data_IF_654982687725
#
_entry.id   IF_654982687725
#
_cell.length_a   1.000
_cell.length_b   1.000
_cell.length_c   1.000
_cell.angle_alpha   90.00
_cell.angle_beta   90.00
_cell.angle_gamma   90.00
#
_symmetry.space_group_name_H-M   'P 1'
#
loop_
_entity.id
_entity.type
_entity.pdbx_description
1 polymer ?
#
# COMPACT_ATOMS: atom_id res chain seq x y z
N UNK A 1 30.07 12.43 -1.23
CA UNK A 1 29.92 11.31 0.09
C UNK A 1 28.17 11.97 0.70
N UNK A 2 27.09 11.14 0.57
CA UNK A 2 26.27 11.71 0.77
C UNK A 2 26.02 11.13 2.51
N UNK A 3 26.02 11.90 3.27
CA UNK A 3 26.17 11.78 4.82
C UNK A 3 25.41 11.46 5.58
N UNK A 4 23.85 11.78 4.88
CA UNK A 4 23.11 11.19 4.94
C UNK A 4 21.81 11.18 4.24
N UNK A 5 20.89 10.18 3.94
CA UNK A 5 19.88 9.94 3.36
C UNK A 5 18.73 9.61 4.70
N UNK A 6 18.57 10.52 5.42
CA UNK A 6 17.32 10.04 6.48
C UNK A 6 15.98 10.79 6.22
N UNK A 7 14.86 10.29 6.57
CA UNK A 7 13.62 10.67 6.19
C UNK A 7 12.60 9.59 5.87
N UNK A 8 11.39 9.77 6.47
CA UNK A 8 10.51 8.63 5.96
C UNK A 8 9.96 8.60 4.23
N UNK A 9 9.91 7.59 3.52
CA UNK A 9 9.79 7.41 1.91
C UNK A 9 8.28 8.10 2.18
N UNK A 10 8.24 9.11 0.88
CA UNK A 10 6.84 9.06 0.71
C UNK A 10 6.84 8.18 -1.31
N UNK A 11 5.32 7.50 -1.42
CA UNK A 11 5.32 7.28 -2.46
C UNK A 11 3.85 7.19 -3.07
N UNK A 12 4.01 6.52 -4.17
CA UNK A 12 2.11 6.02 -4.91
C UNK A 12 2.37 4.30 -4.57
N UNK A 13 1.35 4.54 -3.75
CA UNK A 13 0.69 2.53 -3.36
C UNK A 13 -0.51 2.31 -4.36
N UNK A 14 -0.32 1.58 -5.18
CA UNK A 14 -1.22 0.79 -5.81
C UNK A 14 -1.41 -0.47 -5.12
N UNK A 15 -2.47 -1.03 -4.57
CA UNK A 15 -3.40 -1.89 -4.46
C UNK A 15 -3.90 -2.43 -5.37
N UNK A 16 -3.68 -3.78 -6.29
CA UNK A 16 -4.53 -4.80 -6.98
C UNK A 16 -4.80 -5.33 -6.55
N UNK A 17 -6.46 -5.63 -6.55
CA UNK A 17 -7.20 -6.99 -6.16
C UNK A 17 -7.91 -8.09 -7.26
N UNK A 18 -7.23 -9.23 -7.68
CA UNK A 18 -7.44 -9.88 -8.82
C UNK A 18 -8.80 -10.37 -8.85
N UNK A 19 -9.24 -10.87 -10.23
CA UNK A 19 -10.63 -11.47 -10.43
C UNK A 19 -10.75 -12.58 -9.37
N UNK A 20 -9.60 -13.38 -9.19
CA UNK A 20 -9.54 -14.87 -8.11
C UNK A 20 -9.71 -14.56 -7.06
N UNK A 21 -9.78 -13.50 -5.91
CA UNK A 21 -9.94 -12.96 -4.88
C UNK A 21 -11.66 -13.05 -4.81
N UNK A 22 -12.20 -13.85 -3.82
CA UNK A 22 -13.46 -13.35 -3.50
C UNK A 22 -13.80 -12.56 -2.75
N UNK A 23 -13.24 -11.61 -2.02
CA UNK A 23 -13.05 -10.97 -1.14
C UNK A 23 -12.00 -9.21 -1.70
N UNK A 24 -12.85 -8.46 -0.95
CA UNK A 24 -12.63 -7.01 -0.89
C UNK A 24 -10.64 -6.68 -0.30
N UNK A 25 -9.74 -6.40 -0.76
CA UNK A 25 -8.53 -5.87 0.19
C UNK A 25 -8.74 -4.56 0.12
N UNK A 26 -8.00 -3.96 1.23
CA UNK A 26 -7.83 -3.12 2.48
C UNK A 26 -6.45 -3.25 2.33
N UNK A 27 -5.53 -1.40 2.01
CA UNK A 27 -4.35 -1.07 2.34
C UNK A 27 -4.68 -0.16 3.54
N UNK A 28 -4.08 -0.56 4.68
CA UNK A 28 -3.61 0.37 5.92
C UNK A 28 -2.04 0.72 6.45
N UNK A 29 -2.42 2.02 7.07
CA UNK A 29 -0.90 2.11 7.71
C UNK A 29 -0.31 1.92 9.28
N UNK A 30 -1.53 0.93 9.69
CA UNK A 30 -1.13 0.63 10.68
C UNK A 30 -1.81 -1.45 10.98
N UNK A 31 -0.72 -1.81 11.90
CA UNK A 31 -0.84 -3.61 12.07
C UNK A 31 -2.54 -3.97 12.63
N UNK A 32 -3.42 -2.73 12.91
CA UNK A 32 -4.63 -3.09 13.74
C UNK A 32 -5.60 -3.02 12.73
N UNK A 33 -5.43 -2.37 11.49
CA UNK A 33 -6.39 -2.14 9.96
C UNK A 33 -7.19 -1.16 10.38
N UNK A 34 -6.79 0.20 11.13
CA UNK A 34 -7.78 0.41 11.79
C UNK A 34 -7.75 1.89 11.14
N UNK A 35 -6.46 2.24 10.18
CA UNK A 35 -6.26 3.30 9.57
C UNK A 35 -6.16 3.04 8.02
N UNK A 36 -7.41 2.72 7.38
CA UNK A 36 -7.45 2.10 5.99
C UNK A 36 -7.05 3.67 5.01
N UNK A 37 -6.63 3.44 4.24
CA UNK A 37 -6.22 3.84 2.87
C UNK A 37 -6.45 4.22 1.69
N UNK A 38 -6.81 2.87 1.54
CA UNK A 38 -7.53 2.45 0.16
C UNK A 38 -8.04 0.85 0.04
N UNK A 39 -9.21 0.67 -0.17
CA UNK A 39 -9.91 -0.22 -0.67
C UNK A 39 -9.75 -1.18 -1.69
N UNK A 40 -9.51 -1.96 -2.61
CA UNK A 40 -10.01 -2.51 -3.73
C UNK A 40 -11.00 -3.41 -3.83
N UNK A 41 -11.77 -3.55 -4.61
CA UNK A 41 -13.31 -4.89 -4.33
C UNK A 41 -12.17 -5.58 -5.67
N UNK A 42 -13.10 -7.29 -5.84
CA UNK A 42 -11.86 -8.13 -6.54
C UNK A 42 -12.42 -7.70 -8.17
N UNK A 43 -11.22 -7.99 -8.92
CA UNK A 43 -10.83 -7.09 -10.00
C UNK A 43 -10.60 -5.83 -9.90
N UNK A 44 -10.37 -4.84 -9.02
CA UNK A 44 -9.92 -3.70 -8.86
C UNK A 44 -8.65 -3.32 -8.33
N UNK A 45 -8.10 -1.96 -8.76
CA UNK A 45 -6.81 -1.79 -8.55
C UNK A 45 -7.37 0.11 -7.61
N UNK A 46 -6.54 0.50 -7.30
CA UNK A 46 -6.43 1.56 -6.53
C UNK A 46 -5.64 1.95 -6.06
N UNK A 47 -4.98 3.38 -6.28
CA UNK A 47 -3.83 3.91 -6.37
C UNK A 47 -4.22 5.12 -5.46
N UNK A 48 -2.88 5.13 -4.69
CA UNK A 48 -2.93 6.66 -3.61
C UNK A 48 -1.99 6.80 -2.87
N UNK A 49 -1.41 8.40 -2.86
CA UNK A 49 -0.43 8.56 -2.55
C UNK A 49 -0.02 8.55 -0.73
N UNK A 50 1.03 8.55 -0.73
CA UNK A 50 0.96 7.86 1.18
C UNK A 50 2.38 8.98 1.52
N UNK A 51 2.05 9.73 2.15
CA UNK A 51 3.14 10.39 2.65
C UNK A 51 3.84 9.61 3.96
N UNK A 52 4.87 9.35 3.77
CA UNK A 52 5.89 9.40 5.14
C UNK A 52 5.52 7.86 5.61
N UNK A 53 5.65 6.92 4.34
CA UNK A 53 5.97 4.87 4.63
C UNK A 53 6.91 4.93 5.71
N UNK A 54 5.97 4.25 6.68
CA UNK A 54 6.97 3.56 8.01
C UNK A 54 7.11 1.79 7.21
N UNK A 55 5.24 1.19 7.56
CA UNK A 55 5.21 0.08 7.22
C UNK A 55 3.44 0.27 6.44
N UNK A 56 3.35 -0.84 5.51
CA UNK A 56 1.67 -1.02 4.71
C UNK A 56 1.50 -2.25 5.06
N UNK A 57 -0.18 -2.54 5.55
CA UNK A 57 -0.63 -3.39 5.99
C UNK A 57 -1.67 -3.75 5.04
N UNK A 58 -2.03 -5.16 4.29
CA UNK A 58 -2.72 -5.85 3.37
C UNK A 58 -4.28 -6.32 4.56
N UNK A 59 -5.35 -6.07 4.57
CA UNK A 59 -6.26 -6.46 5.13
C UNK A 59 -7.30 -7.17 4.00
N UNK A 60 -8.37 -8.26 4.34
CA UNK A 60 -9.04 -8.64 3.62
C UNK A 60 -10.35 -8.05 4.86
N UNK A 61 -11.83 -7.56 4.08
CA UNK A 61 -12.75 -7.39 4.87
C UNK A 61 -13.03 -8.38 5.93
N UNK A 62 -13.09 -9.67 5.73
CA UNK A 62 -13.79 -10.88 6.82
C UNK A 62 -12.58 -11.83 6.92
N UNK A 63 -11.49 -11.45 7.25
CA UNK A 63 -10.56 -12.78 6.84
C UNK A 63 -10.49 -13.55 5.83
N UNK A 64 -10.85 -13.45 4.93
CA UNK A 64 -10.66 -14.54 4.08
C UNK A 64 -9.46 -14.13 3.23
N UNK A 65 -8.92 -15.05 1.68
CA UNK A 65 -7.93 -14.71 1.20
C UNK A 65 -8.35 -14.13 0.31
N UNK A 66 -7.09 -12.94 0.02
CA UNK A 66 -7.12 -12.32 -1.06
C UNK A 66 -5.83 -12.40 -1.63
N UNK A 67 -6.36 -12.70 -3.02
CA UNK A 67 -5.16 -12.39 -4.11
C UNK A 67 -4.72 -11.04 -5.12
N UNK A 68 -3.78 -10.65 -4.89
CA UNK A 68 -3.68 -9.69 -5.33
C UNK A 68 -1.89 -9.29 -5.70
N UNK A 69 -1.77 -8.17 -5.94
CA UNK A 69 0.00 -7.60 -5.56
C UNK A 69 -0.30 -5.91 -4.97
N UNK A 70 0.58 -5.96 -4.18
CA UNK A 70 0.82 -4.25 -3.91
C UNK A 70 2.00 -4.02 -4.44
N UNK A 71 2.01 -2.84 -5.01
CA UNK A 71 3.32 -2.11 -5.79
C UNK A 71 3.48 -0.24 -5.24
N UNK A 72 4.76 -0.42 -4.81
CA UNK A 72 5.26 0.98 -4.24
C UNK A 72 5.98 1.09 -5.26
N UNK A 73 5.63 3.07 -5.84
CA UNK A 73 6.59 3.76 -6.47
C UNK A 73 7.29 4.47 -5.59
N UNK A 74 8.17 4.44 -4.93
CA UNK A 74 8.97 5.58 -3.94
C UNK A 74 9.36 7.12 -4.94
N UNK A 75 8.97 7.79 -4.42
CA UNK A 75 9.19 9.20 -5.03
C UNK A 75 10.53 9.84 -4.33
N UNK A 76 11.77 9.30 -4.35
CA UNK A 76 13.06 9.54 -3.97
C UNK A 76 13.58 11.49 -4.64
N UNK A 77 14.08 11.86 -3.22
CA UNK A 77 14.58 12.82 -4.30
C UNK A 77 16.44 12.65 -4.11
N UNK A 78 16.35 12.11 -5.72
CA UNK A 78 17.84 11.80 -5.39
C UNK A 78 18.63 13.41 -6.11
N UNK A 79 19.74 13.93 -4.83
CA UNK A 79 20.61 15.22 -4.90
C UNK A 79 21.60 14.60 -6.22
N UNK A 80 21.85 15.37 -7.15
CA UNK A 80 22.90 15.16 -8.06
C UNK A 80 24.49 15.18 -7.08
#
# INVERSE_FOLDING_TARGET
>A
MFEHAGGSASAYVTLQNFNASTEAASLSTDAAGTNIIATAEPDNSFTVFVPNITELYVFSATGGQVIGQVKISLNETVRP
#
